data_IF_469481422038
#
_entry.id   IF_469481422038
#
_cell.length_a   1.000
_cell.length_b   1.000
_cell.length_c   1.000
_cell.angle_alpha   90.00
_cell.angle_beta   90.00
_cell.angle_gamma   90.00
#
_symmetry.space_group_name_H-M   'P 1'
#
loop_
_entity.id
_entity.type
_entity.pdbx_description
1 polymer ?
#
# COMPACT_ATOMS: atom_id res chain seq x y z
N UNK A 1 0.07 9.44 -4.36
CA UNK A 1 0.80 8.47 -3.41
C UNK A 1 0.28 7.36 -3.88
N UNK A 2 0.93 6.12 -3.88
CA UNK A 2 0.92 4.98 -4.01
C UNK A 2 1.34 3.92 -2.76
N UNK A 3 0.29 2.84 -2.75
CA UNK A 3 1.16 1.97 -1.97
C UNK A 3 1.95 0.74 -2.63
N UNK A 4 3.12 0.41 -1.86
CA UNK A 4 4.30 -0.59 -2.53
C UNK A 4 4.31 -1.44 -1.94
N UNK A 5 3.96 -2.22 -0.35
CA UNK A 5 3.49 -3.33 0.36
C UNK A 5 2.78 -3.14 0.94
N UNK A 6 2.29 -3.98 1.40
CA UNK A 6 1.74 -4.27 2.96
C UNK A 6 2.07 -5.03 3.78
N UNK A 7 2.39 -4.56 5.41
CA UNK A 7 2.91 -5.98 6.23
C UNK A 7 1.94 -5.69 7.48
N UNK A 8 2.01 -7.71 7.89
CA UNK A 8 1.23 -7.47 8.98
C UNK A 8 2.33 -7.87 10.07
N UNK A 9 1.70 -6.54 10.66
CA UNK A 9 2.28 -6.16 12.03
C UNK A 9 2.00 -6.88 13.05
N UNK A 10 3.14 -6.46 14.57
CA UNK A 10 2.84 -7.34 15.68
C UNK A 10 1.77 -6.95 16.49
N UNK A 11 0.83 -5.81 16.30
CA UNK A 11 -0.13 -5.92 17.07
C UNK A 11 -1.59 -6.28 15.89
N UNK A 12 -0.95 -7.21 15.04
CA UNK A 12 -2.12 -7.92 14.39
C UNK A 12 -3.45 -7.05 13.22
N UNK A 13 -2.31 -5.89 12.91
CA UNK A 13 -3.15 -4.81 11.93
C UNK A 13 -2.26 -4.84 10.72
N UNK A 14 -2.60 -3.85 9.56
CA UNK A 14 -1.64 -4.05 8.17
C UNK A 14 -1.26 -2.58 8.61
N UNK A 15 0.28 -2.74 7.99
CA UNK A 15 0.81 -1.13 7.87
C UNK A 15 1.55 -1.61 6.82
N UNK A 16 1.45 -0.36 6.11
CA UNK A 16 1.60 0.37 4.42
C UNK A 16 2.56 1.12 4.16
N UNK A 17 3.43 0.44 2.90
CA UNK A 17 4.75 1.55 2.40
C UNK A 17 4.10 1.94 1.73
N UNK A 18 3.89 3.48 1.63
CA UNK A 18 3.39 5.05 0.97
C UNK A 18 4.72 5.30 -0.05
N UNK A 19 4.22 5.17 -1.26
CA UNK A 19 5.49 6.28 -2.23
C UNK A 19 5.07 7.49 -2.33
N UNK A 20 5.38 8.72 -1.67
CA UNK A 20 4.72 9.85 -2.17
C UNK A 20 4.93 10.49 -3.58
N UNK A 21 4.14 11.49 -3.86
CA UNK A 21 4.38 12.23 -5.16
C UNK A 21 5.55 12.64 -5.16
N UNK A 22 6.28 13.13 -5.85
CA UNK A 22 7.15 14.13 -6.24
C UNK A 22 8.34 13.85 -4.87
N UNK A 23 8.33 12.48 -4.50
CA UNK A 23 9.90 11.76 -3.59
C UNK A 23 10.15 11.12 -4.14
N UNK A 24 11.74 10.67 -3.85
CA UNK A 24 12.24 9.39 -4.78
C UNK A 24 11.65 8.13 -3.25
N UNK A 25 12.26 7.28 -3.96
CA UNK A 25 11.73 5.78 -3.48
C UNK A 25 12.73 5.70 -2.22
N UNK A 26 13.61 6.54 -1.57
CA UNK A 26 14.28 6.50 -0.30
C UNK A 26 13.47 6.97 0.46
N UNK A 27 12.59 7.67 0.53
CA UNK A 27 11.36 8.64 1.21
C UNK A 27 10.23 7.72 1.12
N UNK A 28 10.23 6.46 0.84
CA UNK A 28 9.18 5.79 1.21
C UNK A 28 9.03 5.62 2.93
N UNK A 29 7.63 5.74 3.17
CA UNK A 29 7.64 5.46 4.53
C UNK A 29 6.79 4.01 4.94
N UNK A 30 6.63 3.44 5.92
CA UNK A 30 5.56 2.63 6.33
C UNK A 30 4.29 3.37 7.43
N UNK A 31 3.14 3.10 7.08
CA UNK A 31 2.11 3.89 8.17
C UNK A 31 0.62 3.00 8.76
N UNK A 32 0.48 3.03 9.34
CA UNK A 32 -0.25 2.74 10.31
C UNK A 32 -1.98 2.81 9.14
N UNK A 33 -3.01 1.59 8.97
CA UNK A 33 -4.07 1.89 8.26
C UNK A 33 -4.82 3.04 8.73
N UNK A 34 -4.74 3.64 10.05
CA UNK A 34 -5.57 4.83 10.37
C UNK A 34 -4.91 5.84 9.89
N UNK A 35 -4.07 5.94 9.21
CA UNK A 35 -2.78 6.78 8.95
C UNK A 35 -2.81 7.41 7.31
N UNK A 36 -4.26 6.05 6.72
CA UNK A 36 -4.28 6.12 5.37
C UNK A 36 -5.86 6.31 5.45
N UNK A 37 -6.35 6.68 6.65
CA UNK A 37 -8.22 6.45 6.36
C UNK A 37 -8.60 7.82 5.85
N UNK A 38 -7.74 8.57 5.28
CA UNK A 38 -8.85 9.51 4.40
C UNK A 38 -8.40 8.93 2.67
N UNK A 39 -7.48 7.70 2.67
CA UNK A 39 -7.15 7.13 1.49
C UNK A 39 -7.91 5.83 1.08
N UNK A 40 -9.20 5.69 1.72
CA UNK A 40 -9.63 4.59 1.89
C UNK A 40 -10.22 4.07 -0.10
N UNK A 41 -10.46 5.04 -0.82
CA UNK A 41 -10.48 4.47 -2.46
C UNK A 41 -8.82 3.69 -2.65
N UNK A 42 -7.72 4.46 -2.33
CA UNK A 42 -6.17 3.76 -2.80
C UNK A 42 -6.01 2.43 -1.86
N UNK A 43 -6.51 2.19 -0.63
CA UNK A 43 -6.64 1.05 0.68
C UNK A 43 -7.72 -0.04 -0.23
N UNK A 44 -8.96 0.13 -0.61
CA UNK A 44 -9.88 -0.58 -1.83
C UNK A 44 -8.64 -1.23 -2.83
N UNK A 45 -8.27 -0.36 -4.40
CA UNK A 45 -7.72 -0.40 -5.04
C UNK A 45 -6.76 -1.04 -4.82
N UNK A 46 -5.54 -1.41 -4.05
CA UNK A 46 -4.43 -2.10 -3.45
C UNK A 46 -4.80 -3.59 -2.72
N UNK A 47 -5.72 -3.85 -1.97
CA UNK A 47 -6.52 -5.01 -1.88
C UNK A 47 -6.86 -5.65 -2.82
N UNK A 48 -7.99 -4.70 -3.85
CA UNK A 48 -8.45 -5.47 -5.60
C UNK A 48 -7.56 -5.73 -5.86
N UNK A 49 -6.26 -5.28 -6.15
CA UNK A 49 -4.89 -5.91 -6.80
C UNK A 49 -4.28 -7.36 -6.15
N UNK A 50 -4.15 -7.12 -5.06
CA UNK A 50 -3.33 -8.09 -4.46
C UNK A 50 -4.42 -8.90 -4.00
N UNK A 51 -5.36 -9.00 -4.15
CA UNK A 51 -6.22 -10.05 -3.97
C UNK A 51 -5.99 -10.17 -2.26
N UNK A 52 -6.71 -9.54 -2.02
CA UNK A 52 -7.31 -9.89 -0.30
C UNK A 52 -8.42 -10.98 0.09
N UNK A 53 -7.26 -12.39 0.82
CA UNK A 53 -7.81 -13.42 1.15
C UNK A 53 -8.04 -13.42 2.86
N UNK A 54 -9.04 -14.40 3.33
CA UNK A 54 -9.07 -14.75 4.64
C UNK A 54 -8.14 -15.50 5.05
N UNK A 55 -7.25 -14.93 4.74
CA UNK A 55 -5.58 -16.08 5.27
C UNK A 55 -5.37 -15.61 6.54
N UNK A 56 -4.77 -16.36 7.66
CA UNK A 56 -4.05 -16.11 8.74
C UNK A 56 -2.27 -15.96 7.91
N UNK A 57 -2.10 -14.71 7.63
CA UNK A 57 -0.58 -14.02 7.97
C UNK A 57 -0.22 -14.09 8.79
N UNK A 58 1.27 -14.70 9.40
CA UNK A 58 2.09 -14.57 10.33
C UNK A 58 2.89 -12.88 10.31
N UNK A 59 2.76 -12.74 11.84
CA UNK A 59 3.62 -11.45 12.25
C UNK A 59 4.85 -11.44 11.05
N UNK A 60 4.77 -10.31 10.55
CA UNK A 60 6.10 -10.22 9.62
C UNK A 60 5.44 -10.35 7.75
N UNK A 61 4.82 -11.06 7.90
CA UNK A 61 4.01 -11.47 6.28
C UNK A 61 4.20 -9.53 5.98
N UNK A 62 4.78 -9.99 4.14
CA UNK A 62 4.39 -8.98 3.53
C UNK A 62 3.86 -9.43 2.16
N UNK A 63 2.95 -8.38 1.68
CA UNK A 63 2.13 -8.38 0.15
C UNK A 63 2.40 -7.27 -0.74
N UNK A 64 2.93 -7.31 -1.64
CA UNK A 64 2.81 -6.59 -2.61
C UNK A 64 2.02 -6.96 -4.20
N UNK A 65 1.82 -5.81 -4.92
CA UNK A 65 0.70 -5.51 -5.74
C UNK A 65 1.93 -5.80 -6.70
N UNK A 66 1.33 -5.78 -8.49
CA UNK A 66 2.27 -5.84 -9.59
C UNK A 66 2.85 -4.80 -9.69
N UNK A 67 3.87 -4.42 -10.10
CA UNK A 67 4.72 -3.34 -10.54
C UNK A 67 3.58 -2.70 -11.74
N UNK A 68 3.20 -3.66 -12.69
CA UNK A 68 2.16 -2.58 -13.29
C UNK A 68 1.53 -1.80 -12.51
N UNK A 69 0.52 -2.20 -11.85
CA UNK A 69 -0.48 -1.87 -10.84
C UNK A 69 0.18 -0.50 -10.16
N UNK A 70 1.29 -0.67 -9.82
CA UNK A 70 2.06 0.73 -8.75
C UNK A 70 2.21 1.77 -9.85
N UNK A 71 2.91 1.48 -11.29
CA UNK A 71 3.00 2.52 -12.55
C UNK A 71 1.80 2.93 -12.87
N UNK A 72 1.24 2.24 -12.96
CA UNK A 72 -0.96 3.04 -13.01
C UNK A 72 -0.74 3.99 -12.42
N UNK A 73 -1.20 3.02 -11.20
CA UNK A 73 -1.58 3.76 -9.94
C UNK A 73 -1.10 5.30 -9.73
N UNK A 74 0.75 5.22 -10.26
CA UNK A 74 1.00 6.14 -9.58
C UNK A 74 0.89 7.55 -10.53
N UNK A 75 0.99 6.92 -11.78
CA UNK A 75 0.25 8.02 -13.14
C UNK A 75 -1.24 8.17 -12.70
N UNK A 76 -1.93 7.70 -11.81
CA UNK A 76 -3.46 8.19 -12.04
C UNK A 76 -3.35 9.88 -11.41
N UNK A 77 -2.43 10.22 -10.83
CA UNK A 77 -2.40 11.76 -10.12
C UNK A 77 -1.60 12.48 -10.73
N UNK A 78 -0.44 12.24 -12.02
CA UNK A 78 0.59 12.88 -12.36
C UNK A 78 0.30 13.74 -13.29
N UNK A 79 -1.28 13.24 -13.98
CA UNK A 79 -1.85 14.01 -15.01
C UNK A 79 -2.69 15.33 -14.68
N UNK A 80 -2.51 16.09 -13.43
CA UNK A 80 -2.76 17.48 -12.73
C UNK A 80 -1.81 18.57 -13.12
#
# INVERSE_FOLDING_TARGET
EVITHARFAADASWEYRVRWVGFSRSEDTWKPAAGLAACQALLTRFWTEVGHDEKDYPVGSVVQPSEEWIRKEQNRFQAL
#
